data_IF_753802516104
#
_entry.id   IF_753802516104
#
_cell.length_a   1.000
_cell.length_b   1.000
_cell.length_c   1.000
_cell.angle_alpha   90.00
_cell.angle_beta   90.00
_cell.angle_gamma   90.00
#
_symmetry.space_group_name_H-M   'P 1'
#
loop_
_entity.id
_entity.type
_entity.pdbx_description
1 polymer ?
#
# COMPACT_ATOMS: atom_id res chain seq x y z
N UNK A 1 48.51 -25.28 -9.74
CA UNK A 1 47.74 -24.40 -9.08
C UNK A 1 46.56 -24.30 -8.16
N UNK A 2 46.51 -24.00 -7.12
CA UNK A 2 45.55 -23.73 -6.02
C UNK A 2 44.65 -23.35 -6.54
N UNK A 3 43.12 -23.78 -6.93
CA UNK A 3 42.37 -23.06 -7.17
C UNK A 3 41.06 -22.64 -6.27
N UNK A 4 41.36 -22.88 -4.79
CA UNK A 4 40.75 -22.66 -3.69
C UNK A 4 40.67 -20.91 -3.71
N UNK A 5 41.30 -20.36 -3.94
CA UNK A 5 40.90 -18.75 -3.48
C UNK A 5 39.75 -17.97 -4.55
N UNK A 6 39.73 -18.77 -5.75
CA UNK A 6 38.85 -18.73 -6.80
C UNK A 6 37.81 -18.79 -7.00
N UNK A 7 37.64 -20.25 -5.58
CA UNK A 7 36.43 -20.77 -5.09
C UNK A 7 35.62 -19.74 -3.86
N UNK A 8 36.40 -19.22 -3.21
CA UNK A 8 36.23 -18.51 -2.11
C UNK A 8 35.42 -17.27 -2.42
N UNK A 9 36.41 -16.36 -3.83
CA UNK A 9 35.85 -15.21 -4.27
C UNK A 9 34.69 -15.28 -5.72
N UNK A 10 34.38 -16.50 -5.74
CA UNK A 10 33.16 -16.52 -6.60
C UNK A 10 32.03 -16.88 -5.32
N UNK A 11 32.10 -17.65 -4.15
CA UNK A 11 30.96 -17.64 -3.33
C UNK A 11 30.73 -16.55 -2.56
N UNK A 12 31.92 -15.52 -2.46
CA UNK A 12 31.77 -14.04 -1.77
C UNK A 12 30.73 -13.43 -2.49
N UNK A 13 31.06 -13.47 -3.92
CA UNK A 13 30.70 -12.49 -5.40
C UNK A 13 28.61 -13.04 -4.78
N UNK A 14 28.64 -14.39 -4.82
CA UNK A 14 27.19 -14.77 -4.58
C UNK A 14 26.33 -14.44 -3.64
N UNK A 15 27.05 -14.40 -2.30
CA UNK A 15 26.44 -13.97 -1.07
C UNK A 15 26.14 -12.67 -1.38
N UNK A 16 27.00 -11.65 -2.00
CA UNK A 16 26.38 -10.24 -2.19
C UNK A 16 25.49 -10.29 -3.37
N UNK A 17 25.24 -10.80 -4.16
CA UNK A 17 23.77 -11.12 -5.03
C UNK A 17 22.72 -11.30 -4.96
N UNK A 18 22.02 -11.30 -3.62
CA UNK A 18 20.99 -11.47 -3.11
C UNK A 18 20.42 -10.84 -2.50
N UNK A 19 20.33 -9.92 -2.14
CA UNK A 19 18.92 -9.12 -1.29
C UNK A 19 18.16 -8.04 -1.80
N UNK A 20 17.32 -8.25 -3.05
CA UNK A 20 15.91 -7.05 -2.79
C UNK A 20 15.57 -6.69 -1.41
N UNK A 21 15.33 -5.17 -1.18
CA UNK A 21 14.83 -4.74 -0.01
C UNK A 21 13.35 -5.34 -0.15
N UNK A 22 12.54 -5.88 0.68
CA UNK A 22 11.40 -5.92 0.77
C UNK A 22 10.82 -5.02 1.31
N UNK A 23 9.62 -4.20 0.24
CA UNK A 23 9.55 -3.29 0.11
C UNK A 23 8.07 -4.00 1.22
N UNK A 24 7.68 -3.29 2.39
CA UNK A 24 6.58 -2.75 3.01
C UNK A 24 5.21 -3.06 2.14
N UNK A 25 4.50 -4.13 2.54
CA UNK A 25 2.80 -4.31 2.21
C UNK A 25 2.36 -2.77 2.11
N UNK A 26 1.59 -2.43 0.41
CA UNK A 26 1.13 -1.17 0.49
C UNK A 26 -0.74 -1.59 0.72
N UNK A 27 -1.14 -1.11 1.82
CA UNK A 27 -2.48 -0.60 2.03
C UNK A 27 -3.21 0.03 1.53
N UNK A 28 -4.58 0.05 1.13
CA UNK A 28 -5.37 1.24 0.47
C UNK A 28 -6.47 1.20 0.93
N UNK A 29 -7.16 1.76 2.14
CA UNK A 29 -8.43 1.72 2.94
C UNK A 29 -9.27 2.71 2.07
N UNK A 30 -10.14 2.86 1.71
CA UNK A 30 -11.46 3.36 1.07
C UNK A 30 -12.40 2.97 2.01
N UNK A 31 -13.36 4.20 2.13
CA UNK A 31 -14.45 4.26 2.62
C UNK A 31 -16.05 4.63 1.78
N UNK A 32 -16.87 4.14 1.95
CA UNK A 32 -17.79 3.71 1.14
C UNK A 32 -19.25 4.15 1.27
N UNK A 33 -19.85 4.15 0.23
CA UNK A 33 -21.45 4.88 0.08
C UNK A 33 -21.70 6.55 0.49
N UNK A 34 -20.89 6.97 0.06
CA UNK A 34 -20.65 8.77 -0.25
C UNK A 34 -21.78 8.76 -0.91
N UNK A 35 -22.70 10.02 -0.47
CA UNK A 35 -24.00 10.23 -1.28
C UNK A 35 -25.13 9.87 -0.80
N UNK A 36 -24.80 8.47 0.29
CA UNK A 36 -26.09 7.27 0.53
C UNK A 36 -26.94 8.55 1.61
N UNK A 37 -26.54 8.99 2.51
CA UNK A 37 -27.09 9.81 3.64
C UNK A 37 -26.09 10.97 4.03
N UNK A 38 -26.41 12.15 5.07
CA UNK A 38 -25.89 12.76 5.69
C UNK A 38 -24.64 12.40 6.46
N UNK A 39 -25.52 11.22 7.02
CA UNK A 39 -24.56 10.68 8.21
C UNK A 39 -23.26 9.80 7.69
N UNK A 40 -23.51 9.40 6.46
CA UNK A 40 -22.47 8.95 5.75
C UNK A 40 -21.59 9.70 4.95
N UNK A 41 -21.86 10.93 4.46
CA UNK A 41 -20.92 12.11 3.74
C UNK A 41 -19.78 12.35 5.11
N UNK A 42 -20.95 12.51 6.14
CA UNK A 42 -19.99 13.21 7.29
C UNK A 42 -18.43 12.11 7.80
N UNK A 43 -19.49 10.72 8.10
CA UNK A 43 -18.35 9.65 8.16
C UNK A 43 -17.34 9.43 7.35
N UNK A 44 -17.35 9.29 6.23
CA UNK A 44 -16.61 9.41 5.00
C UNK A 44 -15.53 10.77 4.94
N UNK A 45 -16.12 11.78 4.88
CA UNK A 45 -14.76 12.51 5.04
C UNK A 45 -14.30 12.80 6.37
N UNK A 46 -14.78 12.31 7.47
CA UNK A 46 -13.72 12.41 8.63
C UNK A 46 -12.96 11.21 8.40
N UNK A 47 -13.19 10.02 8.17
CA UNK A 47 -12.27 8.90 7.64
C UNK A 47 -11.59 9.27 7.20
N UNK A 48 -12.01 9.60 5.84
CA UNK A 48 -9.96 10.49 4.72
C UNK A 48 -9.16 11.53 5.66
N UNK A 49 -10.22 12.59 6.00
CA UNK A 49 -9.29 14.04 6.57
C UNK A 49 -8.95 13.42 7.89
N UNK A 50 -8.97 12.82 9.05
CA UNK A 50 -8.50 12.67 10.04
C UNK A 50 -8.34 11.09 10.46
N UNK A 51 -8.94 10.18 9.58
CA UNK A 51 -8.52 8.62 9.76
C UNK A 51 -7.80 8.06 9.04
N UNK A 52 -7.96 6.83 8.98
CA UNK A 52 -6.67 6.09 7.85
C UNK A 52 -6.78 5.60 6.31
N UNK A 53 -8.15 6.40 6.14
CA UNK A 53 -9.23 6.27 4.85
C UNK A 53 -8.29 7.36 3.80
N UNK A 54 -8.12 6.88 2.40
CA UNK A 54 -7.04 7.40 1.17
C UNK A 54 -7.89 7.84 -0.10
N UNK A 55 -8.92 7.03 0.81
CA UNK A 55 -9.87 7.45 -0.88
C UNK A 55 -11.37 7.29 -0.64
N UNK A 56 -12.47 7.63 -1.47
CA UNK A 56 -13.48 7.65 -0.83
C UNK A 56 -14.42 6.92 -2.70
N UNK A 57 -15.67 6.51 -1.86
CA UNK A 57 -16.63 6.17 -3.64
C UNK A 57 -17.77 7.21 -3.20
N UNK A 58 -18.44 7.39 -4.31
CA UNK A 58 -19.55 8.01 -4.31
C UNK A 58 -20.36 7.59 -5.35
N UNK A 59 -21.33 7.30 -4.40
CA UNK A 59 -22.55 7.00 -5.52
C UNK A 59 -23.68 7.98 -5.59
N UNK A 60 -23.20 8.26 -6.82
CA UNK A 60 -23.60 9.43 -7.84
C UNK A 60 -24.82 9.76 -7.91
N UNK A 61 -26.16 8.20 -7.71
CA UNK A 61 -27.82 8.13 -7.94
C UNK A 61 -28.27 8.44 -6.51
N UNK A 62 -27.17 8.80 -5.59
CA UNK A 62 -27.61 8.52 -3.96
C UNK A 62 -28.61 10.08 -3.89
N UNK A 63 -29.01 10.01 -2.76
CA UNK A 63 -29.97 11.22 -2.39
C UNK A 63 -29.54 12.62 -2.02
N UNK A 64 -28.28 12.35 -1.16
CA UNK A 64 -27.12 12.99 -0.85
C UNK A 64 -25.63 13.41 -1.71
N UNK A 65 -25.64 12.71 -3.00
CA UNK A 65 -25.01 13.63 -4.39
C UNK A 65 -25.92 14.89 -5.07
N UNK A 66 -25.30 16.10 -5.14
CA UNK A 66 -23.64 16.36 -4.39
C UNK A 66 -23.79 16.78 -3.04
#
# INVERSE_FOLDING_TARGET
MNRFPLFCVLLALLALSGAAPLSPPRLLVRADDMGASHAANFACLRAVNEGIARSIEVMVPGPWYP
#
